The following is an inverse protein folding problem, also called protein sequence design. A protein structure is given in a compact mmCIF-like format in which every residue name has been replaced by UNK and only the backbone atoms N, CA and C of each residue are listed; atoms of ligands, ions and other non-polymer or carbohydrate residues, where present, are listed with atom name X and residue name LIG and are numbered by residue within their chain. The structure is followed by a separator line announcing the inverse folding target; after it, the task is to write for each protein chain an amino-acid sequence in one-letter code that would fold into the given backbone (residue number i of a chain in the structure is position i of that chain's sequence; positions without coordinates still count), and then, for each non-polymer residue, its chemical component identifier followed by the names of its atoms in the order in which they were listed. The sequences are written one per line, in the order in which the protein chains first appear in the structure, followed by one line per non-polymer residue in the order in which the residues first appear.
data_IF_405936438430
#
_entry.id   IF_405936438430
#
_cell.length_a   1.000
_cell.length_b   1.000
_cell.length_c   1.000
_cell.angle_alpha   90.00
_cell.angle_beta   90.00
_cell.angle_gamma   90.00
#
_symmetry.space_group_name_H-M   'P 1'
#
loop_
_entity.id
_entity.type
_entity.pdbx_description
1 polymer ?
#
# COMPACT_ATOMS: atom_id res chain seq x y z
N UNK A 1 3.23 19.63 -21.50
CA UNK A 1 2.64 20.00 -23.23
C UNK A 1 3.08 19.16 -23.56
N UNK A 2 2.60 18.55 -25.01
CA UNK A 2 3.80 17.27 -25.34
C UNK A 2 4.17 17.19 -26.28
N UNK A 3 5.16 16.61 -26.47
CA UNK A 3 6.42 16.61 -27.15
C UNK A 3 6.76 15.65 -28.89
N UNK A 4 7.48 16.26 -29.66
CA UNK A 4 7.40 15.26 -30.92
C UNK A 4 7.47 13.61 -30.77
N UNK A 5 8.08 13.18 -29.11
CA UNK A 5 8.24 11.52 -29.35
C UNK A 5 6.40 11.32 -28.98
N UNK A 6 6.06 11.97 -27.91
CA UNK A 6 4.34 11.72 -27.26
C UNK A 6 3.72 11.66 -28.35
N UNK A 7 3.73 12.63 -29.72
CA UNK A 7 2.77 12.81 -30.76
C UNK A 7 3.17 11.88 -31.71
N UNK A 8 3.81 11.53 -32.00
CA UNK A 8 4.47 10.19 -32.85
C UNK A 8 3.75 9.04 -32.14
N UNK A 9 4.39 8.83 -31.06
CA UNK A 9 3.95 7.10 -29.82
C UNK A 9 1.93 7.53 -30.08
N UNK A 10 1.34 8.60 -29.66
CA UNK A 10 -0.12 8.81 -29.89
C UNK A 10 -0.74 8.37 -31.22
N UNK A 11 0.24 9.13 -32.65
CA UNK A 11 -0.43 8.88 -33.96
C UNK A 11 -0.22 7.03 -34.22
N UNK A 12 0.84 6.37 -33.62
CA UNK A 12 0.55 4.82 -33.85
C UNK A 12 -0.32 4.55 -32.97
N UNK A 13 -0.67 4.37 -31.64
CA UNK A 13 -1.19 3.61 -30.62
C UNK A 13 -2.81 3.88 -31.22
N UNK A 14 -3.35 5.18 -31.65
CA UNK A 14 -4.61 5.66 -31.80
C UNK A 14 -5.17 5.73 -32.76
N UNK A 15 -4.33 5.45 -34.07
CA UNK A 15 -4.58 4.77 -35.47
C UNK A 15 -5.70 3.92 -35.13
N UNK A 16 -5.22 2.81 -34.12
CA UNK A 16 -6.07 1.57 -33.73
C UNK A 16 -7.38 1.02 -33.10
N UNK A 17 -7.82 2.46 -32.81
CA UNK A 17 -8.75 2.82 -32.08
C UNK A 17 -10.41 2.17 -32.62
N UNK A 18 -11.07 1.77 -32.67
CA UNK A 18 -12.50 1.47 -33.14
C UNK A 18 -13.35 2.26 -32.85
N UNK A 19 -13.72 2.70 -31.37
CA UNK A 19 -14.38 3.07 -31.19
C UNK A 19 -14.10 4.69 -30.29
N UNK A 20 -14.95 5.61 -29.97
CA UNK A 20 -14.81 6.95 -30.08
C UNK A 20 -14.26 6.78 -28.68
N UNK A 21 -13.55 7.11 -27.50
CA UNK A 21 -13.30 7.52 -26.15
C UNK A 21 -13.64 8.62 -25.75
N UNK A 22 -14.50 8.91 -24.74
CA UNK A 22 -14.42 10.38 -24.11
C UNK A 22 -13.88 10.35 -22.97
N UNK A 23 -13.22 11.35 -22.89
CA UNK A 23 -12.03 11.71 -21.48
C UNK A 23 -12.55 13.01 -20.92
N UNK A 24 -13.27 12.80 -19.72
CA UNK A 24 -14.27 13.51 -18.75
C UNK A 24 -12.89 14.11 -17.90
N UNK A 25 -12.66 15.36 -17.89
CA UNK A 25 -12.30 16.28 -16.62
C UNK A 25 -13.09 16.02 -15.44
N UNK A 26 -12.58 16.47 -14.69
CA UNK A 26 -13.32 16.29 -13.19
C UNK A 26 -12.92 17.70 -12.89
N UNK A 27 -13.51 18.63 -12.24
CA UNK A 27 -12.52 19.80 -11.82
C UNK A 27 -13.41 19.83 -10.78
N UNK A 28 -12.09 20.35 -9.26
CA UNK A 28 -12.53 20.14 -8.07
C UNK A 28 -11.88 21.96 -7.74
N UNK A 29 -12.42 21.84 -6.26
CA UNK A 29 -11.77 23.02 -5.78
C UNK A 29 -9.92 23.65 -5.44
N UNK A 30 -9.41 23.35 -6.57
CA UNK A 30 -7.99 23.28 -6.87
C UNK A 30 -7.32 24.32 -7.76
N UNK A 31 -6.23 24.99 -7.85
CA UNK A 31 -5.16 25.74 -8.40
C UNK A 31 -4.84 24.90 -9.84
N UNK A 32 -4.39 23.48 -9.58
CA UNK A 32 -4.26 22.71 -10.76
C UNK A 32 -5.26 22.38 -11.89
N UNK A 33 -6.34 22.32 -11.83
CA UNK A 33 -7.53 22.89 -12.87
C UNK A 33 -6.98 23.09 -14.17
N UNK A 34 -7.21 24.17 -14.21
CA UNK A 34 -6.27 24.72 -15.32
C UNK A 34 -4.97 24.03 -16.02
N UNK A 35 -4.25 23.45 -15.73
CA UNK A 35 -3.29 22.08 -16.13
C UNK A 35 -4.12 20.90 -16.86
N UNK A 36 -4.95 20.41 -16.11
CA UNK A 36 -5.60 19.42 -16.26
C UNK A 36 -6.76 19.70 -17.34
N UNK A 37 -7.70 20.59 -17.44
CA UNK A 37 -8.04 21.10 -18.77
C UNK A 37 -6.76 21.31 -19.65
N UNK A 38 -6.16 22.13 -19.82
CA UNK A 38 -5.25 22.00 -21.11
C UNK A 38 -4.84 21.10 -21.58
N UNK A 39 -4.23 20.12 -20.71
CA UNK A 39 -3.43 18.83 -20.87
C UNK A 39 -4.88 17.76 -21.82
N UNK A 40 -6.01 17.87 -20.95
CA UNK A 40 -7.10 17.20 -21.85
C UNK A 40 -7.49 17.90 -23.50
N UNK A 41 -7.65 19.33 -23.32
CA UNK A 41 -7.64 19.66 -24.55
C UNK A 41 -6.70 19.20 -25.67
N UNK A 42 -5.21 19.20 -25.27
CA UNK A 42 -4.73 19.03 -25.89
C UNK A 42 -4.35 17.65 -26.58
N UNK A 43 -4.64 16.84 -25.64
CA UNK A 43 -4.72 15.48 -25.78
C UNK A 43 -5.68 14.67 -26.72
N UNK A 44 -7.13 15.50 -26.55
CA UNK A 44 -8.43 15.19 -27.55
C UNK A 44 -8.04 15.95 -28.67
N UNK A 45 -6.85 16.74 -28.89
CA UNK A 45 -7.07 16.87 -30.34
C UNK A 45 -5.50 15.92 -31.61
N UNK A 46 -5.26 14.52 -30.64
CA UNK A 46 -4.34 13.86 -30.91
C UNK A 46 -5.13 12.69 -31.66
N UNK A 47 -6.64 12.96 -31.90
CA UNK A 47 -7.85 11.98 -32.95
C UNK A 47 -9.09 12.38 -32.89
N UNK A 48 -9.92 12.66 -33.98
CA UNK A 48 -11.15 12.74 -33.56
C UNK A 48 -12.37 11.87 -33.13
N UNK A 49 -11.54 11.14 -32.88
CA UNK A 49 -12.41 9.64 -31.89
C UNK A 49 -12.00 10.07 -30.64
N UNK A 50 -11.27 11.10 -29.91
CA UNK A 50 -11.21 11.41 -28.50
C UNK A 50 -11.98 12.53 -28.67
N UNK A 51 -13.17 12.78 -27.67
CA UNK A 51 -13.52 13.40 -26.82
C UNK A 51 -13.36 13.79 -25.92
N UNK A 52 -13.83 15.44 -25.30
CA UNK A 52 -13.68 15.91 -24.53
C UNK A 52 -14.96 16.23 -23.76
N UNK A 53 -14.67 16.19 -22.45
CA UNK A 53 -16.07 16.44 -21.62
C UNK A 53 -15.91 17.40 -20.41
N UNK A 54 -16.13 18.13 -19.97
CA UNK A 54 -15.72 18.89 -18.38
C UNK A 54 -17.07 18.30 -17.82
N UNK A 55 -16.94 17.85 -16.57
CA UNK A 55 -17.96 17.62 -15.07
C UNK A 55 -17.55 17.91 -14.33
N UNK A 56 -18.44 19.26 -13.96
CA UNK A 56 -18.36 20.31 -12.97
C UNK A 56 -19.00 19.63 -11.30
N UNK A 57 -17.98 18.63 -10.64
CA UNK A 57 -18.64 17.83 -9.31
C UNK A 57 -17.61 18.91 -8.02
N UNK A 58 -19.10 19.74 -7.41
CA UNK A 58 -18.97 20.15 -6.27
C UNK A 58 -18.30 19.85 -5.31
N UNK A 59 -17.96 18.84 -5.24
CA UNK A 59 -17.60 17.78 -3.60
C UNK A 59 -16.37 17.26 -4.52
N UNK A 60 -15.90 16.79 -5.66
CA UNK A 60 -14.59 16.69 -6.24
C UNK A 60 -12.87 17.63 -5.05
N UNK A 61 -12.40 16.33 -4.02
CA UNK A 61 -11.77 16.67 -3.84
C UNK A 61 -10.34 16.85 -4.72
N UNK A 62 -10.04 16.40 -5.47
CA UNK A 62 -9.17 16.51 -6.55
C UNK A 62 -9.53 16.39 -7.75
N UNK A 63 -8.96 17.26 -8.80
CA UNK A 63 -9.26 17.26 -10.19
C UNK A 63 -8.68 16.17 -10.74
N UNK A 64 -9.57 15.12 -11.73
CA UNK A 64 -9.08 14.35 -12.38
C UNK A 64 -8.91 14.32 -14.08
N UNK A 65 -8.55 13.25 -14.46
CA UNK A 65 -8.76 13.21 -16.26
C UNK A 65 -9.51 11.69 -16.14
N UNK A 66 -10.31 11.73 -16.84
CA UNK A 66 -11.08 10.19 -16.44
C UNK A 66 -11.29 9.53 -17.83
N UNK A 67 -10.96 8.00 -17.90
CA UNK A 67 -10.77 7.39 -18.87
C UNK A 67 -11.62 6.22 -19.03
N UNK A 68 -12.73 6.26 -19.65
CA UNK A 68 -13.59 4.90 -20.19
C UNK A 68 -13.98 4.90 -18.42
N UNK A 69 -14.23 5.45 -17.48
CA UNK A 69 -15.04 5.42 -16.34
C UNK A 69 -14.44 4.71 -15.46
N UNK A 70 -13.21 4.54 -15.77
CA UNK A 70 -12.34 3.18 -14.64
C UNK A 70 -11.21 4.08 -13.99
N UNK A 71 -10.48 4.30 -14.78
CA UNK A 71 -8.96 4.87 -14.67
C UNK A 71 -9.05 6.56 -14.20
N UNK A 72 -8.57 7.07 -12.97
CA UNK A 72 -9.17 8.59 -12.75
C UNK A 72 -7.30 8.78 -12.67
N UNK A 73 -7.19 9.82 -13.52
CA UNK A 73 -5.64 10.02 -12.95
C UNK A 73 -5.63 11.48 -12.12
N UNK A 74 -5.24 11.38 -11.41
CA UNK A 74 -5.01 12.74 -10.37
C UNK A 74 -3.56 13.01 -10.40
N UNK A 75 -3.46 13.10 -11.66
CA UNK A 75 -2.10 13.47 -12.22
C UNK A 75 -1.83 13.88 -13.80
N UNK A 76 -1.04 15.04 -13.84
CA UNK A 76 -0.88 15.30 -15.87
C UNK A 76 -0.04 13.99 -16.07
N UNK A 77 -1.10 13.21 -16.73
CA UNK A 77 -0.09 12.45 -17.66
C UNK A 77 0.96 12.61 -18.84
N UNK A 78 2.23 13.83 -18.48
CA UNK A 78 2.93 14.00 -19.22
C UNK A 78 4.33 12.99 -19.26
N UNK A 79 5.44 13.35 -20.31
CA UNK A 79 6.78 12.72 -20.34
C UNK A 79 6.36 11.15 -20.08
N UNK A 80 6.95 10.14 -19.13
CA UNK A 80 7.47 9.18 -19.39
C UNK A 80 5.89 7.92 -18.66
N UNK A 81 4.92 8.80 -17.97
CA UNK A 81 3.36 8.68 -18.05
C UNK A 81 2.51 8.81 -19.30
N UNK A 82 2.85 9.83 -20.04
CA UNK A 82 2.45 10.15 -21.35
C UNK A 82 1.71 8.85 -22.33
N UNK A 83 2.77 7.77 -22.33
CA UNK A 83 2.80 6.19 -23.52
C UNK A 83 1.84 5.40 -22.46
N UNK A 84 2.01 5.27 -20.85
CA UNK A 84 0.43 4.71 -20.31
C UNK A 84 -0.67 5.28 -20.09
N UNK A 85 -0.70 6.64 -20.58
CA UNK A 85 -2.19 6.93 -20.32
C UNK A 85 -2.47 6.95 -21.69
N UNK A 86 -1.82 7.03 -22.96
CA UNK A 86 -2.24 6.77 -24.45
C UNK A 86 -2.39 5.35 -24.38
N UNK A 87 -1.63 3.96 -23.98
CA UNK A 87 -2.47 2.95 -23.55
C UNK A 87 -3.75 2.35 -23.04
N UNK A 88 -3.85 3.52 -21.86
CA UNK A 88 -5.51 3.28 -21.11
C UNK A 88 -5.94 3.82 -22.12
N UNK A 89 -6.08 5.11 -22.89
CA UNK A 89 -7.37 5.12 -24.35
C UNK A 89 -7.68 4.32 -25.35
N UNK A 90 -6.43 3.59 -25.57
CA UNK A 90 -6.49 2.28 -26.13
C UNK A 90 -7.51 1.03 -26.15
N UNK A 91 -7.18 1.11 -24.30
CA UNK A 91 -7.72 -0.15 -23.78
C UNK A 91 -9.10 0.16 -22.98
N UNK A 92 -9.76 1.08 -23.53
CA UNK A 92 -10.77 2.02 -23.04
C UNK A 92 -11.76 1.56 -24.19
N UNK A 93 -11.27 1.55 -25.49
CA UNK A 93 -12.29 1.27 -26.57
C UNK A 93 -12.58 -0.54 -26.79
N UNK A 94 -11.66 -1.49 -26.13
CA UNK A 94 -12.01 -2.63 -25.83
C UNK A 94 -13.12 -3.36 -24.85
N UNK A 95 -13.86 -3.62 -25.36
CA UNK A 95 -14.41 -4.86 -24.23
C UNK A 95 -13.37 -6.16 -24.04
N UNK A 96 -12.86 -6.09 -23.02
CA UNK A 96 -12.61 -7.11 -22.56
C UNK A 96 -13.92 -8.08 -21.64
N UNK A 97 -13.86 -9.13 -21.81
CA UNK A 97 -14.46 -10.55 -20.73
C UNK A 97 -13.73 -9.90 -19.47
N UNK A 98 -14.47 -9.73 -18.58
CA UNK A 98 -14.36 -9.47 -16.74
C UNK A 98 -13.40 -11.21 -16.29
N UNK A 99 -13.03 -10.84 -15.79
CA UNK A 99 -12.60 -12.17 -14.79
C UNK A 99 -13.35 -11.87 -13.57
N UNK A 100 -13.39 -10.40 -13.07
CA UNK A 100 -13.98 -10.58 -11.59
C UNK A 100 -14.62 -9.49 -11.74
N UNK A 101 -15.81 -9.30 -10.30
CA UNK A 101 -16.89 -8.51 -10.02
C UNK A 101 -16.23 -7.52 -9.19
N UNK A 102 -15.57 -8.29 -8.55
CA UNK A 102 -14.83 -7.76 -6.68
C UNK A 102 -14.89 -6.27 -6.70
N UNK A 103 -15.57 -5.76 -5.98
CA UNK A 103 -15.29 -4.22 -5.97
C UNK A 103 -14.10 -4.04 -5.45
N UNK A 104 -12.85 -3.30 -6.18
CA UNK A 104 -11.99 -2.61 -5.88
C UNK A 104 -11.53 -0.95 -6.33
N UNK A 105 -10.65 -0.87 -5.22
CA UNK A 105 -10.52 0.61 -5.31
C UNK A 105 -8.61 0.82 -5.39
N UNK A 106 -8.36 0.54 -6.39
CA UNK A 106 -6.91 0.90 -6.46
C UNK A 106 -6.05 1.74 -6.82
N UNK A 107 -5.61 2.33 -5.88
CA UNK A 107 -4.63 3.69 -6.08
C UNK A 107 -3.12 3.72 -6.41
N UNK A 108 -3.02 4.15 -7.29
CA UNK A 108 -1.29 4.04 -8.02
C UNK A 108 -0.45 5.20 -7.57
N UNK A 109 0.48 5.11 -6.15
CA UNK A 109 0.71 7.09 -6.02
C UNK A 109 2.48 6.45 -6.70
N UNK A 110 2.23 7.77 -7.96
CA UNK A 110 3.61 7.83 -8.85
C UNK A 110 4.27 9.37 -8.21
N UNK A 111 5.28 9.94 -8.74
CA UNK A 111 5.99 10.71 -8.76
C UNK A 111 6.89 10.99 -9.82
N UNK A 112 6.66 12.75 -9.99
CA UNK A 112 7.68 13.08 -11.28
C UNK A 112 9.08 12.22 -11.65
N UNK A 113 9.28 12.01 -12.76
CA UNK A 113 10.81 11.34 -13.13
C UNK A 113 11.02 9.71 -12.83
N UNK A 114 10.04 9.37 -12.12
CA UNK A 114 10.12 7.93 -11.47
C UNK A 114 10.03 6.79 -13.13
N UNK A 115 10.97 6.15 -13.11
CA UNK A 115 11.42 5.63 -14.01
C UNK A 115 10.18 4.45 -14.31
N UNK A 116 9.66 3.52 -12.82
CA UNK A 116 9.40 2.50 -12.40
C UNK A 116 7.87 2.73 -12.93
N UNK A 117 7.67 3.90 -12.25
CA UNK A 117 5.59 4.47 -12.15
C UNK A 117 4.89 3.71 -13.82
N UNK A 118 5.43 4.06 -14.79
CA UNK A 118 5.13 3.87 -15.88
C UNK A 118 4.41 2.24 -16.39
N UNK A 119 5.36 1.72 -15.67
CA UNK A 119 5.28 -0.18 -15.90
C UNK A 119 3.91 -0.06 -14.61
N UNK A 120 3.86 0.55 -13.64
CA UNK A 120 2.97 0.08 -12.55
C UNK A 120 1.25 0.35 -13.02
N UNK A 121 1.34 1.90 -13.29
CA UNK A 121 0.15 1.84 -14.15
C UNK A 121 -0.29 1.56 -15.35
N UNK A 122 0.39 1.15 -16.04
CA UNK A 122 0.69 -0.14 -17.12
C UNK A 122 -0.19 -1.25 -16.90
N UNK A 123 0.28 -1.83 -15.52
CA UNK A 123 -0.08 -2.82 -15.22
C UNK A 123 -1.60 -2.74 -14.17
N UNK A 124 -1.87 -1.86 -14.30
CA UNK A 124 -3.24 -1.50 -12.62
C UNK A 124 -4.32 -0.76 -13.89
N UNK A 125 -4.21 -0.17 -15.42
CA UNK A 125 -5.30 0.14 -15.96
C UNK A 125 -5.64 -1.26 -16.64
N UNK A 126 -4.44 -1.89 -17.11
CA UNK A 126 -4.72 -3.13 -17.79
C UNK A 126 -5.80 -4.19 -17.06
N UNK A 127 -5.38 -4.05 -15.64
CA UNK A 127 -5.99 -4.74 -14.67
C UNK A 127 -7.47 -4.25 -14.89
N UNK A 128 -7.74 -3.13 -14.25
CA UNK A 128 -8.43 -2.47 -14.35
C UNK A 128 -9.81 -2.20 -15.57
N UNK A 129 -9.24 -2.48 -17.09
CA UNK A 129 -10.41 -2.74 -17.75
C UNK A 129 -10.61 -3.78 -18.36
N UNK A 130 -9.39 -5.22 -17.52
CA UNK A 130 -10.12 -6.80 -17.60
C UNK A 130 -10.65 -7.29 -16.37
N UNK A 131 -11.30 -6.15 -15.39
CA UNK A 131 -12.10 -6.53 -14.44
C UNK A 131 -12.82 -5.18 -14.26
N UNK A 132 -14.64 -5.80 -14.21
CA UNK A 132 -15.28 -4.83 -14.18
C UNK A 132 -15.82 -3.66 -12.46
N UNK A 133 -14.99 -4.79 -11.48
CA UNK A 133 -15.35 -4.49 -10.28
C UNK A 133 -14.14 -3.50 -9.52
N UNK A 134 -13.30 -3.08 -11.15
CA UNK A 134 -11.94 -2.35 -10.51
C UNK A 134 -12.06 -1.22 -10.76
N UNK A 135 -11.85 -0.03 -10.00
CA UNK A 135 -11.80 1.31 -10.12
C UNK A 135 -10.07 1.82 -9.11
N UNK A 136 -9.49 2.68 -10.74
CA UNK A 136 -7.95 2.55 -10.85
C UNK A 136 -7.97 4.39 -11.00
N UNK A 137 -7.19 4.75 -9.73
CA UNK A 137 -6.63 6.44 -9.24
C UNK A 137 -5.05 6.45 -8.95
N UNK A 138 -4.64 6.91 -10.15
CA UNK A 138 -3.60 7.43 -10.25
C UNK A 138 -2.98 8.88 -9.86
N UNK A 139 -2.25 8.90 -8.95
CA UNK A 139 -2.45 9.90 -7.98
C UNK A 139 -0.68 10.48 -8.07
N UNK A 140 -0.45 11.97 -7.92
CA UNK A 140 0.86 12.37 -8.43
C UNK A 140 0.91 12.79 -6.42
N UNK A 141 1.95 12.17 -6.13
CA UNK A 141 1.97 12.09 -5.26
C UNK A 141 3.14 13.59 -4.54
N UNK A 142 3.35 14.04 -5.39
CA UNK A 142 4.05 15.26 -5.27
C UNK A 142 3.04 16.76 -5.38
N UNK A 143 2.07 16.81 -6.36
CA UNK A 143 0.83 17.63 -6.80
C UNK A 143 -0.02 17.46 -5.50
N UNK A 144 -0.53 16.11 -4.89
CA UNK A 144 -1.14 16.10 -4.32
C UNK A 144 -0.59 15.63 -2.89
N UNK A 145 0.42 16.47 -2.14
CA UNK A 145 0.91 15.52 -0.61
C UNK A 145 0.26 15.37 0.26
N UNK A 146 -0.91 16.94 0.44
CA UNK A 146 -1.73 16.92 1.32
C UNK A 146 -2.92 15.54 1.79
N UNK A 147 -3.04 15.28 0.48
CA UNK A 147 -4.31 14.48 -0.13
C UNK A 147 -3.49 12.76 0.50
N UNK A 148 -2.34 12.60 0.51
CA UNK A 148 -2.08 11.03 0.57
C UNK A 148 -0.96 11.16 1.87
N UNK A 149 -0.78 12.53 2.36
CA UNK A 149 0.00 12.19 3.58
C UNK A 149 -0.52 11.23 4.99
N UNK A 150 -1.58 11.39 5.31
CA UNK A 150 -1.90 10.13 5.80
C UNK A 150 -1.85 8.88 5.68
N UNK A 151 -1.30 8.66 4.18
CA UNK A 151 -0.84 7.41 3.72
C UNK A 151 0.37 7.29 4.10
N UNK A 152 1.53 7.90 4.60
CA UNK A 152 3.01 7.78 4.72
C UNK A 152 4.02 7.20 3.69
N UNK A 153 3.68 7.45 2.46
CA UNK A 153 3.97 7.11 1.27
C UNK A 153 5.43 7.05 1.20
N UNK A 154 6.28 6.35 1.28
CA UNK A 154 8.10 6.98 1.03
C UNK A 154 8.50 6.32 -0.10
N UNK A 155 8.27 5.58 -1.37
CA UNK A 155 8.42 5.56 -2.75
C UNK A 155 7.18 5.34 -3.33
N UNK A 156 7.63 5.71 -4.91
CA UNK A 156 6.88 5.62 -5.87
C UNK A 156 7.63 4.45 -7.02
N UNK A 157 6.58 3.29 -7.29
CA UNK A 157 5.37 3.68 -7.24
C UNK A 157 4.99 3.04 -5.95
N UNK A 158 3.94 3.11 -5.41
CA UNK A 158 2.87 2.93 -4.47
C UNK A 158 1.61 1.85 -4.75
N UNK A 159 1.23 0.70 -4.71
CA UNK A 159 0.09 0.79 -5.24
C UNK A 159 -0.54 0.22 -3.79
N UNK A 160 -1.88 0.46 -3.95
CA UNK A 160 -2.98 0.70 -2.63
C UNK A 160 -4.30 0.34 -2.66
N UNK A 161 -4.76 -0.94 -2.53
CA UNK A 161 -5.58 -1.80 -2.58
C UNK A 161 -6.58 -1.66 -1.42
N UNK A 162 -7.75 -0.90 -2.02
CA UNK A 162 -8.50 -0.90 -1.03
C UNK A 162 -8.71 0.23 0.74
N UNK A 163 -7.48 0.70 0.14
CA UNK A 163 -6.44 1.49 1.63
C UNK A 163 -6.73 0.93 2.73
N UNK A 164 -6.11 -0.66 2.54
CA UNK A 164 -5.66 -1.72 3.48
C UNK A 164 -4.65 -2.51 2.99
N UNK A 165 -4.27 -2.61 2.00
CA UNK A 165 -2.64 -3.25 1.57
C UNK A 165 -1.59 -2.16 0.53
N UNK A 166 -0.73 -2.02 1.38
CA UNK A 166 -0.08 -0.85 0.63
C UNK A 166 1.33 -2.25 -0.09
N UNK A 167 1.47 -2.00 -1.67
CA UNK A 167 3.01 -2.52 -2.14
C UNK A 167 3.68 -1.82 -2.62
N UNK A 168 5.02 -1.81 -2.34
CA UNK A 168 5.94 -0.40 -3.31
C UNK A 168 6.59 -1.40 -4.58
N UNK A 169 7.24 -0.71 -5.17
CA UNK A 169 6.79 -1.05 -6.74
C UNK A 169 6.18 -1.49 -8.22
N UNK A 170 6.83 -2.78 -8.53
CA UNK A 170 5.64 -2.89 -10.49
C UNK A 170 5.34 -4.01 -9.85
N UNK A 171 3.79 -4.31 -9.55
CA UNK A 171 3.52 -5.85 -9.44
C UNK A 171 2.78 -6.34 -10.58
N UNK A 172 3.38 -7.63 -10.95
CA UNK A 172 2.79 -8.17 -12.46
C UNK A 172 1.48 -8.51 -11.54
N UNK A 173 0.38 -8.71 -13.28
CA UNK A 173 -0.63 -8.58 -13.30
C UNK A 173 -1.58 -10.40 -12.13
N UNK A 174 -0.69 -11.02 -12.52
CA UNK A 174 -1.19 -12.23 -11.22
C UNK A 174 -0.99 -11.69 -10.13
N UNK A 175 -0.21 -11.51 -9.83
CA UNK A 175 0.47 -11.05 -8.53
C UNK A 175 -0.49 -9.95 -8.02
N UNK A 176 -0.93 -9.19 -8.68
CA UNK A 176 -2.16 -7.29 -8.06
C UNK A 176 -3.17 -8.65 -8.01
N UNK A 177 -3.59 -9.19 -8.96
CA UNK A 177 -4.96 -10.62 -8.66
C UNK A 177 -4.73 -10.67 -7.72
N UNK A 178 -3.69 -11.28 -7.52
CA UNK A 178 -3.83 -12.57 -5.68
C UNK A 178 -3.55 -11.65 -4.39
N UNK A 179 -3.09 -10.19 -4.68
CA UNK A 179 -3.61 -9.48 -3.46
C UNK A 179 -5.18 -8.94 -3.56
N UNK A 180 -5.74 -8.53 -4.68
CA UNK A 180 -7.08 -8.52 -4.31
C UNK A 180 -7.96 -9.44 -3.73
N UNK A 181 -7.37 -10.41 -4.27
CA UNK A 181 -8.61 -12.22 -3.63
C UNK A 181 -8.30 -11.83 -1.96
N UNK A 182 -6.87 -11.81 -1.44
CA UNK A 182 -6.29 -12.02 -0.49
C UNK A 182 -6.79 -10.85 0.38
N UNK A 183 -6.67 -9.92 -0.33
CA UNK A 183 -7.39 -8.27 0.63
C UNK A 183 -9.00 -8.70 0.72
N UNK A 184 -9.84 -9.47 0.14
CA UNK A 184 -11.07 -9.71 0.31
C UNK A 184 -11.63 -10.45 1.16
N UNK A 185 -10.53 -11.40 0.89
CA UNK A 185 -10.46 -12.76 1.75
C UNK A 185 -9.92 -12.58 3.11
N UNK A 186 -9.22 -11.29 3.56
CA UNK A 186 -8.54 -11.12 4.72
C UNK A 186 -7.68 -12.30 5.27
N UNK A 187 -7.46 -13.17 3.87
CA UNK A 187 -6.00 -14.40 4.24
C UNK A 187 -4.47 -14.05 3.52
N UNK A 188 -3.71 -14.22 4.42
CA UNK A 188 -2.18 -13.75 3.93
C UNK A 188 -1.42 -15.03 4.36
N UNK A 189 -0.77 -15.25 3.22
CA UNK A 189 0.62 -16.04 3.48
C UNK A 189 2.22 -15.21 4.00
N UNK A 190 2.77 -16.26 4.77
CA UNK A 190 3.99 -15.82 5.43
C UNK A 190 4.53 -14.41 4.55
N UNK A 191 4.30 -14.73 2.82
CA UNK A 191 5.24 -14.35 2.02
C UNK A 191 4.77 -12.81 1.89
N UNK A 192 2.95 -12.68 2.38
CA UNK A 192 2.28 -11.68 1.68
C UNK A 192 2.72 -11.23 3.31
N UNK A 193 2.96 -11.33 4.52
CA UNK A 193 2.91 -10.52 5.46
C UNK A 193 4.56 -9.85 5.10
N UNK A 194 5.52 -11.13 4.98
CA UNK A 194 7.28 -9.93 4.57
C UNK A 194 6.66 -9.20 3.72
N UNK A 195 6.03 -8.70 2.52
CA UNK A 195 6.00 -8.33 1.45
C UNK A 195 5.27 -7.25 2.36
N UNK A 196 4.24 -6.99 2.58
CA UNK A 196 3.34 -5.90 3.54
C UNK A 196 4.13 -5.29 4.62
N UNK A 197 5.12 -5.65 5.47
CA UNK A 197 6.21 -5.71 6.04
C UNK A 197 7.35 -4.39 5.67
N UNK A 198 7.48 -5.18 4.53
CA UNK A 198 8.62 -4.12 3.74
C UNK A 198 8.41 -3.23 2.75
N UNK A 199 6.86 -3.43 2.57
CA UNK A 199 6.35 -1.75 1.73
C UNK A 199 5.44 -0.97 2.59
N UNK A 200 6.20 -1.36 3.87
CA UNK A 200 5.53 0.27 4.89
C UNK A 200 4.18 -0.23 5.43
N UNK A 201 3.73 -1.47 5.14
CA UNK A 201 2.46 -1.48 5.65
C UNK A 201 2.47 -1.69 7.11
N UNK A 202 3.47 -1.88 7.75
CA UNK A 202 2.97 -2.33 9.39
C UNK A 202 1.90 -1.88 10.22
N UNK A 203 2.04 -0.65 10.26
CA UNK A 203 0.66 0.18 10.97
C UNK A 203 -0.54 -0.68 10.44
N UNK A 204 -0.77 -0.61 8.86
CA UNK A 204 -1.55 -1.10 8.18
C UNK A 204 -2.36 -2.75 8.02
N UNK A 205 -1.20 -3.24 8.52
CA UNK A 205 -1.48 -4.63 9.01
C UNK A 205 -1.49 -4.76 10.36
N UNK A 206 -1.15 -3.92 11.27
CA UNK A 206 -1.80 -3.64 12.76
C UNK A 206 -3.37 -3.42 12.77
N UNK A 207 -3.49 -2.65 11.92
CA UNK A 207 -5.15 -2.24 11.39
C UNK A 207 -6.30 -3.50 11.10
N UNK A 208 -5.24 -4.23 10.38
CA UNK A 208 -6.24 -5.10 9.99
C UNK A 208 -6.56 -6.27 10.82
N UNK A 209 -5.70 -6.98 11.80
CA UNK A 209 -5.34 -7.46 13.08
C UNK A 209 -6.11 -7.08 13.93
N UNK A 210 -6.38 -5.71 13.87
CA UNK A 210 -7.64 -5.05 15.13
C UNK A 210 -8.60 -5.17 14.71
N UNK A 211 -9.34 -5.14 13.36
CA UNK A 211 -9.99 -5.55 12.66
C UNK A 211 -10.55 -6.38 12.77
N UNK A 212 -9.84 -7.66 12.89
CA UNK A 212 -10.20 -9.30 12.47
C UNK A 212 -10.27 -9.60 14.10
N UNK A 213 -9.95 -8.80 15.16
CA UNK A 213 -9.43 -8.88 16.47
C UNK A 213 -8.31 -10.48 16.61
N UNK A 214 -7.72 -10.63 15.73
CA UNK A 214 -6.65 -11.71 16.02
C UNK A 214 -5.53 -11.25 15.43
N UNK A 215 -4.69 -11.63 15.90
CA UNK A 215 -3.12 -11.78 15.92
C UNK A 215 -2.81 -12.74 14.62
N UNK A 216 -2.08 -12.50 13.53
CA UNK A 216 -1.93 -13.80 12.36
C UNK A 216 -0.55 -14.68 13.33
N UNK A 217 -1.03 -15.73 13.04
CA UNK A 217 0.00 -16.62 13.57
C UNK A 217 1.56 -16.45 12.78
N UNK A 218 1.31 -16.19 11.05
CA UNK A 218 2.53 -16.41 10.18
C UNK A 218 3.32 -15.12 10.80
N UNK A 219 2.67 -14.02 11.38
CA UNK A 219 3.37 -12.69 11.65
C UNK A 219 4.18 -13.37 13.06
N UNK A 220 3.82 -13.86 14.22
CA UNK A 220 4.49 -14.54 15.15
C UNK A 220 5.63 -15.41 14.92
N UNK A 221 5.46 -16.24 13.73
CA UNK A 221 6.75 -16.77 13.64
C UNK A 221 7.89 -15.94 12.73
N UNK A 222 7.74 -14.78 12.48
CA UNK A 222 8.61 -13.86 12.11
C UNK A 222 8.97 -13.04 13.06
N UNK A 223 8.87 -13.24 14.44
CA UNK A 223 9.98 -12.80 15.41
C UNK A 223 10.73 -13.20 15.54
N UNK A 224 10.80 -14.90 15.13
CA UNK A 224 12.12 -15.23 15.67
C UNK A 224 13.13 -15.75 14.13
N UNK A 225 12.58 -15.15 12.72
CA UNK A 225 13.15 -15.46 11.70
C UNK A 225 14.81 -15.43 11.74
N UNK A 226 15.48 -15.74 10.84
CA UNK A 226 16.83 -15.57 11.20
C UNK A 226 17.39 -14.04 10.71
N UNK A 227 16.37 -13.62 9.71
CA UNK A 227 16.53 -12.21 9.06
C UNK A 227 15.75 -10.98 10.63
N UNK A 228 16.66 -10.39 10.81
CA UNK A 228 16.82 -9.59 12.09
C UNK A 228 15.70 -8.78 11.46
N UNK A 229 15.61 -7.87 10.21
CA UNK A 229 14.81 -6.66 9.69
C UNK A 229 13.50 -7.28 9.53
N UNK A 230 13.04 -8.99 9.18
CA UNK A 230 11.93 -9.54 9.26
C UNK A 230 11.26 -9.37 11.20
N UNK A 231 12.02 -9.59 12.00
CA UNK A 231 11.57 -9.64 13.37
C UNK A 231 11.51 -8.14 13.65
N UNK A 232 12.14 -7.02 13.38
CA UNK A 232 11.96 -5.74 14.43
C UNK A 232 10.55 -5.60 13.39
N UNK A 233 10.34 -6.05 12.01
CA UNK A 233 9.22 -5.74 11.16
C UNK A 233 7.75 -6.11 11.87
N UNK A 234 8.14 -7.43 12.33
CA UNK A 234 6.87 -8.43 13.50
C UNK A 234 6.85 -7.46 14.57
N UNK A 235 8.27 -6.94 15.24
CA UNK A 235 7.76 -6.50 16.57
C UNK A 235 7.25 -4.92 16.45
N UNK A 236 7.36 -4.14 15.24
CA UNK A 236 7.00 -3.02 15.09
C UNK A 236 5.16 -3.12 14.91
N UNK A 237 5.29 -4.28 13.96
CA UNK A 237 3.51 -4.78 14.06
C UNK A 237 2.58 -4.80 15.36
N UNK A 238 3.85 -5.54 16.15
CA UNK A 238 2.84 -5.48 17.62
C UNK A 238 3.09 -4.56 18.23
N UNK A 239 3.68 -3.73 18.12
CA UNK A 239 3.86 -2.54 18.80
C UNK A 239 2.24 -1.49 18.44
N UNK A 240 2.16 -1.58 17.01
CA UNK A 240 1.17 -0.66 16.52
C UNK A 240 -0.32 -1.63 16.66
N UNK A 241 -0.04 -2.80 17.33
CA UNK A 241 -1.42 -3.48 18.02
C UNK A 241 -1.53 -3.03 19.31
N UNK A 242 -0.88 -3.13 20.27
CA UNK A 242 -0.51 -2.38 21.62
C UNK A 242 -1.25 -1.22 21.24
N UNK A 243 -0.46 -0.41 21.03
CA UNK A 243 -0.76 0.96 20.98
C UNK A 243 -2.44 1.47 20.58
N UNK A 244 -3.02 0.78 20.12
CA UNK A 244 -4.41 0.86 19.68
C UNK A 244 -5.27 0.03 20.22
N UNK A 245 -4.66 -1.32 20.38
CA UNK A 245 -5.51 -2.44 21.03
C UNK A 245 -5.12 -3.47 21.84
N UNK A 246 -4.43 -2.96 23.08
CA UNK A 246 -4.02 -3.88 24.15
C UNK A 246 -4.58 -4.92 24.40
N UNK A 247 -5.57 -5.14 24.40
CA UNK A 247 -6.31 -6.60 25.28
C UNK A 247 -5.92 -7.60 23.61
N UNK A 248 -5.89 -7.28 22.31
CA UNK A 248 -5.48 -7.79 21.63
C UNK A 248 -4.13 -8.81 21.73
N UNK A 249 -2.94 -7.61 22.78
CA UNK A 249 -2.02 -8.72 22.64
C UNK A 249 -2.00 -9.34 23.70
N UNK A 250 -2.69 -8.99 24.69
CA UNK A 250 -3.11 -9.83 26.28
C UNK A 250 -3.24 -11.85 25.35
N UNK A 251 -4.45 -11.75 24.39
CA UNK A 251 -4.73 -12.79 23.60
C UNK A 251 -3.03 -13.48 23.17
N UNK A 252 -1.98 -13.20 23.17
CA UNK A 252 -0.99 -13.94 22.63
C UNK A 252 0.59 -13.89 23.37
N UNK A 253 0.43 -13.07 24.42
CA UNK A 253 1.56 -12.22 25.33
C UNK A 253 2.52 -13.78 26.12
N UNK A 254 1.21 -14.49 26.89
CA UNK A 254 2.10 -16.16 27.27
C UNK A 254 2.87 -16.84 26.29
N UNK A 255 2.21 -16.85 24.81
CA UNK A 255 2.95 -17.54 23.77
C UNK A 255 4.18 -17.30 23.40
N UNK A 256 4.65 -15.72 23.43
CA UNK A 256 5.60 -14.82 22.91
C UNK A 256 6.55 -15.23 24.50
N UNK A 257 5.94 -15.45 25.68
CA UNK A 257 6.99 -15.37 26.93
C UNK A 257 7.51 -16.60 27.13
N UNK A 258 6.94 -17.95 26.21
CA UNK A 258 7.82 -18.99 25.88
C UNK A 258 9.17 -18.85 25.56
N UNK A 259 9.32 -18.04 24.55
CA UNK A 259 10.24 -17.50 24.12
C UNK A 259 11.27 -17.15 24.91
N UNK A 260 11.36 -16.73 26.39
CA UNK A 260 12.34 -15.97 27.01
C UNK A 260 13.17 -17.42 27.69
N UNK A 261 12.95 -18.30 27.38
CA UNK A 261 13.58 -19.94 27.75
C UNK A 261 14.26 -20.50 26.59
N UNK A 262 14.28 -20.00 25.47
CA UNK A 262 14.79 -20.89 24.02
C UNK A 262 15.91 -20.83 24.14
N UNK A 263 16.57 -21.69 23.47
CA UNK A 263 18.04 -22.00 23.74
C UNK A 263 18.68 -20.82 23.45
N UNK A 264 18.38 -20.16 22.14
CA UNK A 264 18.91 -18.97 21.64
C UNK A 264 18.87 -17.62 22.14
N UNK A 265 20.51 -17.21 22.61
CA UNK A 265 20.07 -15.96 23.22
C UNK A 265 19.54 -15.08 22.42
N UNK A 266 19.77 -14.64 21.30
CA UNK A 266 19.10 -13.62 20.41
C UNK A 266 17.64 -13.50 20.71
N UNK A 267 17.00 -14.70 20.51
CA UNK A 267 15.72 -15.11 20.19
C UNK A 267 15.26 -14.60 21.96
N UNK A 268 16.04 -15.10 23.05
CA UNK A 268 15.48 -14.47 24.22
C UNK A 268 15.26 -12.71 24.49
N UNK A 269 16.58 -12.19 24.12
CA UNK A 269 16.90 -10.74 24.16
C UNK A 269 16.23 -10.26 23.23
N UNK A 270 15.80 -10.46 22.31
CA UNK A 270 14.47 -10.03 21.26
C UNK A 270 13.37 -10.01 21.73
N UNK A 271 12.76 -11.29 22.70
CA UNK A 271 11.45 -11.46 22.96
C UNK A 271 11.17 -10.81 24.34
N UNK A 272 12.68 -10.35 25.12
CA UNK A 272 12.58 -9.36 26.55
C UNK A 272 12.07 -8.01 26.07
N UNK A 273 12.71 -7.70 24.82
CA UNK A 273 12.81 -6.84 24.69
C UNK A 273 11.34 -6.01 24.12
N UNK A 274 10.93 -7.02 23.22
CA UNK A 274 9.31 -6.60 22.94
C UNK A 274 8.41 -6.66 23.91
N UNK A 275 8.60 -8.04 24.71
CA UNK A 275 7.71 -7.78 26.18
C UNK A 275 7.83 -6.51 26.79
N UNK A 276 8.92 -6.01 26.89
CA UNK A 276 9.43 -4.48 27.17
C UNK A 276 8.43 -3.43 26.82
N UNK A 277 8.05 -3.89 25.42
CA UNK A 277 7.41 -2.87 24.53
C UNK A 277 6.21 -2.83 24.75
N UNK A 278 5.08 -4.13 25.22
CA UNK A 278 3.83 -4.72 24.46
C UNK A 278 3.21 -5.04 25.30
N UNK A 279 4.27 -5.75 26.68
CA UNK A 279 3.65 -6.20 27.81
C UNK A 279 2.88 -5.65 28.79
N UNK A 280 2.28 -6.62 30.24
CA UNK A 280 1.90 -5.34 30.91
C UNK A 280 2.78 -5.97 32.36
N UNK A 281 2.71 -5.40 33.78
CA UNK A 281 2.78 -5.39 34.87
C UNK A 281 2.50 -7.16 35.12
N UNK A 282 2.00 -8.06 34.44
CA UNK A 282 1.35 -9.44 34.75
C UNK A 282 2.59 -10.37 34.09
N UNK A 283 3.43 -9.40 33.02
CA UNK A 283 4.92 -10.28 32.76
C UNK A 283 5.89 -10.34 33.19
N UNK A 284 6.26 -9.22 34.00
CA UNK A 284 7.33 -9.14 35.18
C UNK A 284 7.46 -10.50 35.50
N UNK A 285 6.42 -11.43 36.06
CA UNK A 285 7.24 -13.17 37.08
C UNK A 285 7.79 -13.53 35.48
N UNK A 286 7.23 -13.48 34.50
CA UNK A 286 7.66 -14.76 33.23
C UNK A 286 9.31 -13.98 33.12
N UNK A 287 9.54 -12.34 33.11
CA UNK A 287 10.85 -11.70 32.77
C UNK A 287 12.04 -12.48 33.66
N UNK A 288 11.12 -12.29 34.95
CA UNK A 288 12.26 -12.03 36.44
C UNK A 288 13.01 -13.62 36.20
N UNK A 289 11.91 -14.26 36.26
CA UNK A 289 11.87 -15.88 36.22
C UNK A 289 12.91 -16.43 35.36
N UNK A 290 12.82 -15.67 33.76
CA UNK A 290 13.76 -16.19 32.85
C UNK A 290 15.26 -15.83 33.26
N UNK A 291 15.44 -14.81 33.76
CA UNK A 291 16.98 -13.88 34.31
C UNK A 291 17.66 -15.46 35.71
N UNK A 292 16.68 -16.30 36.13
CA UNK A 292 16.80 -17.01 36.80
C UNK A 292 17.51 -18.50 36.53
N UNK A 293 17.34 -18.72 34.76
CA UNK A 293 17.19 -20.03 34.44
C UNK A 293 19.20 -19.90 33.57
N UNK A 294 19.55 -18.66 33.22
CA UNK A 294 20.69 -18.99 32.49
C UNK A 294 21.14 -16.95 32.47
N UNK A 295 22.40 -16.88 33.31
CA UNK A 295 22.99 -15.86 33.38
C UNK A 295 23.88 -15.20 32.49
N UNK A 296 23.44 -14.49 31.73
CA UNK A 296 24.62 -13.86 30.74
C UNK A 296 24.01 -12.62 30.82
N UNK A 297 25.03 -11.93 31.31
CA UNK A 297 24.94 -10.51 31.74
C UNK A 297 24.70 -9.38 30.61
N UNK A 298 24.45 -9.11 29.59
CA UNK A 298 23.52 -8.89 28.35
C UNK A 298 22.27 -9.22 28.41
N UNK A 299 21.52 -10.54 28.55
CA UNK A 299 20.55 -10.98 28.68
C UNK A 299 19.67 -10.01 29.92
N UNK A 300 20.44 -10.62 31.30
CA UNK A 300 20.19 -9.30 32.64
C UNK A 300 19.74 -8.06 32.11
N UNK A 301 20.46 -7.83 31.56
CA UNK A 301 20.70 -5.71 31.37
C UNK A 301 19.58 -5.59 30.54
N UNK A 302 18.85 -6.58 29.34
CA UNK A 302 18.22 -6.42 28.83
C UNK A 302 16.40 -6.42 29.25
N UNK A 303 16.53 -7.55 30.24
CA UNK A 303 15.17 -7.84 31.57
C UNK A 303 15.06 -6.74 31.86
N UNK A 304 16.25 -6.27 32.29
CA UNK A 304 16.02 -5.00 33.57
C UNK A 304 15.69 -4.01 32.88
N UNK A 305 16.12 -3.47 31.65
CA UNK A 305 15.44 -2.67 30.78
C UNK A 305 13.73 -2.52 30.07
N UNK A 306 13.61 -3.94 30.09
CA UNK A 306 12.08 -4.42 29.63
C UNK A 306 11.17 -4.32 31.27
N UNK A 307 11.53 -4.36 32.56
CA UNK A 307 10.89 -4.28 33.79
C UNK A 307 10.56 -3.07 33.92
N UNK A 308 11.86 -2.58 33.86
CA UNK A 308 11.45 -0.84 33.87
C UNK A 308 10.65 -0.10 32.94
N UNK A 309 10.64 -0.54 32.17
CA UNK A 309 9.91 -0.09 30.45
C UNK A 309 8.28 0.01 30.93
N UNK A 310 8.15 -1.44 31.59
CA UNK A 310 6.69 -1.55 31.46
C UNK A 310 6.49 -0.74 33.00
N UNK A 311 7.05 -1.02 33.90
CA UNK A 311 6.99 0.35 35.43
C UNK A 311 6.78 1.16 34.97
N UNK A 312 7.36 2.28 33.95
CA UNK A 312 7.32 3.39 33.56
C UNK A 312 5.93 3.72 33.09
N UNK A 313 5.42 2.89 32.33
CA UNK A 313 4.11 3.34 31.25
C UNK A 313 3.07 2.71 32.06
N UNK A 314 2.78 1.82 33.84
CA UNK A 314 1.84 2.07 34.43
C UNK A 314 2.27 2.77 35.85
N UNK A 315 2.87 3.47 35.78
CA UNK A 315 2.93 4.49 36.71
C UNK A 315 1.83 5.92 36.74
#
# INVERSE_FOLDING_TARGET
MLEERDIAYAEKVLKEIAVPVTLDFVSADHTANRNFERFVEEASSLSKKIRFNTIKQNDAKLPAIVVGGKVYYHAIPDNTEFAPFVDAISLACRHAPSYSETRTDLKIVVMPGCIYCPNAVRNAVRFAFSNNGVKVSIIDGNMFAEAIEKLDIKSAPTTIINDKVFVTGVIPDEELSGWVVKTADRRFSRDDIIKMINSQGADKLADMMIADARIYDDLLFLLWDDKWSLRLGAMVVLEYVYEKEPLLIKSVIQRIEESLLDSDLTKRGDTAFLIGNIGGLDSIPALVSAMAVKTEDAFVECVEEAVSAIRRRNQ
#
